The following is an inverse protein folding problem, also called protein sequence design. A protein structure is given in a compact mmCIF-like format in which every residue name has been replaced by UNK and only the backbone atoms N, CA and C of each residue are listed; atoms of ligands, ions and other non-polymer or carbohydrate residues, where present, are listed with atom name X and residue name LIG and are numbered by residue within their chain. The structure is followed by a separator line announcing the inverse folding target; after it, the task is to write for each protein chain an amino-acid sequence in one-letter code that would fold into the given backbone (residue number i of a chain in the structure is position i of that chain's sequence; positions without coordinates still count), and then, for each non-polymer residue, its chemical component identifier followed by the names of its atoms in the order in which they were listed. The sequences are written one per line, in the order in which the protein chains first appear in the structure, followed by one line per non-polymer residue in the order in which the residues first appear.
data_IF_687136462708
#
_entry.id   IF_687136462708
#
_cell.length_a   1.000
_cell.length_b   1.000
_cell.length_c   1.000
_cell.angle_alpha   90.00
_cell.angle_beta   90.00
_cell.angle_gamma   90.00
#
_symmetry.space_group_name_H-M   'P 1'
#
loop_
_entity.id
_entity.type
_entity.pdbx_description
1 polymer ?
#
# COMPACT_ATOMS: atom_id res chain seq x y z
N UNK A 1 -4.89 20.00 -41.97
CA UNK A 1 -4.16 20.97 -40.94
C UNK A 1 -3.83 20.73 -39.55
N UNK A 2 -1.89 21.22 -39.71
CA UNK A 2 -1.79 20.48 -38.27
C UNK A 2 -1.70 21.38 -37.52
N UNK A 3 -2.67 21.72 -36.30
CA UNK A 3 -2.18 22.75 -35.13
C UNK A 3 -0.82 22.05 -34.37
N UNK A 4 0.02 23.27 -34.57
CA UNK A 4 1.26 23.24 -34.28
C UNK A 4 0.99 23.48 -32.93
N UNK A 5 1.19 22.85 -31.58
CA UNK A 5 0.58 22.88 -30.14
C UNK A 5 2.32 24.22 -29.95
N UNK A 6 2.31 25.36 -29.79
CA UNK A 6 3.37 26.36 -29.42
C UNK A 6 4.13 26.01 -28.17
N UNK A 7 5.57 25.27 -28.02
CA UNK A 7 6.06 25.11 -27.04
C UNK A 7 6.21 26.07 -26.48
N UNK A 8 5.47 27.22 -25.78
CA UNK A 8 6.18 28.14 -24.55
C UNK A 8 6.69 27.27 -23.78
N UNK A 9 8.09 28.54 -24.04
CA UNK A 9 9.68 28.46 -23.54
C UNK A 9 9.20 28.05 -22.38
N UNK A 10 9.99 27.08 -21.45
CA UNK A 10 9.91 26.75 -20.10
C UNK A 10 11.13 27.57 -19.30
N UNK A 11 10.92 29.39 -19.59
CA UNK A 11 11.97 29.64 -18.98
C UNK A 11 11.21 30.92 -18.19
N UNK A 12 10.79 30.67 -16.79
CA UNK A 12 11.03 31.18 -15.58
C UNK A 12 10.79 29.95 -14.24
N UNK A 13 11.72 30.33 -13.97
CA UNK A 13 11.26 29.65 -12.58
C UNK A 13 11.13 30.43 -11.60
N UNK A 14 9.79 30.54 -11.47
CA UNK A 14 9.47 31.73 -10.99
C UNK A 14 9.47 31.26 -9.29
N UNK A 15 10.73 31.90 -8.32
CA UNK A 15 10.89 32.09 -7.08
C UNK A 15 9.62 31.77 -6.56
N UNK A 16 9.61 31.23 -5.40
CA UNK A 16 9.04 30.53 -4.44
C UNK A 16 8.16 31.31 -3.64
N UNK A 17 6.87 31.82 -3.95
CA UNK A 17 5.73 32.12 -4.09
C UNK A 17 4.86 31.67 -3.00
N UNK A 18 4.91 31.85 -1.47
CA UNK A 18 4.40 31.17 -0.62
C UNK A 18 3.00 31.34 -1.15
N UNK A 19 2.48 29.71 -1.12
CA UNK A 19 1.05 29.41 -1.62
C UNK A 19 0.07 30.30 -1.03
N UNK A 20 -0.70 30.89 -1.54
CA UNK A 20 -2.20 31.34 -0.55
C UNK A 20 -3.28 30.34 -0.87
N UNK A 21 -4.16 30.20 -0.17
CA UNK A 21 -5.73 29.45 -0.10
C UNK A 21 -6.30 30.44 -1.15
N UNK A 22 -6.59 29.27 -2.07
CA UNK A 22 -7.21 28.80 -3.03
C UNK A 22 -6.59 28.99 -4.49
N UNK A 23 -5.03 29.30 -4.33
CA UNK A 23 -4.41 29.09 -5.59
C UNK A 23 -4.56 27.43 -6.35
N UNK A 24 -4.77 27.77 -7.74
CA UNK A 24 -4.09 26.52 -8.53
C UNK A 24 -2.94 26.20 -8.53
N UNK A 25 -2.46 24.69 -7.61
CA UNK A 25 -1.62 23.97 -7.70
C UNK A 25 -1.30 23.68 -9.32
N UNK A 26 -0.14 24.10 -9.53
CA UNK A 26 0.32 23.84 -11.25
C UNK A 26 1.48 22.92 -11.25
N UNK A 27 1.52 21.61 -11.59
CA UNK A 27 2.18 20.64 -11.24
C UNK A 27 2.03 19.75 -10.63
N UNK A 28 2.33 18.29 -10.67
CA UNK A 28 2.20 16.76 -10.26
C UNK A 28 2.36 17.01 -8.38
N UNK A 29 3.70 17.41 -8.41
CA UNK A 29 5.20 17.14 -7.67
C UNK A 29 4.05 18.35 -6.52
N UNK A 30 3.98 19.68 -6.72
CA UNK A 30 3.66 20.78 -5.66
C UNK A 30 2.21 20.12 -5.38
N UNK A 31 1.56 19.26 -6.03
CA UNK A 31 0.56 19.22 -5.55
C UNK A 31 0.47 17.88 -4.23
N UNK A 32 1.46 17.11 -4.30
CA UNK A 32 1.72 16.14 -3.70
C UNK A 32 2.52 16.65 -2.25
N UNK A 33 3.29 17.46 -2.33
CA UNK A 33 4.30 17.99 -1.29
C UNK A 33 3.34 19.18 -0.57
N UNK A 34 2.19 19.59 -0.93
CA UNK A 34 1.37 20.33 -0.07
C UNK A 34 -0.04 19.55 0.39
N UNK A 35 -0.11 18.76 0.02
CA UNK A 35 -1.35 17.45 0.14
C UNK A 35 -0.93 16.64 1.01
N UNK A 36 0.38 16.24 1.22
CA UNK A 36 1.20 15.56 1.27
C UNK A 36 2.05 15.76 2.71
N UNK A 37 2.16 16.74 3.18
CA UNK A 37 3.72 17.49 4.24
C UNK A 37 4.29 16.52 4.67
N UNK A 38 3.81 15.96 5.29
CA UNK A 38 4.04 15.17 6.39
C UNK A 38 4.29 13.30 6.26
N UNK A 39 4.67 13.29 4.31
CA UNK A 39 4.89 12.14 3.53
C UNK A 39 6.26 11.20 4.22
N UNK A 40 7.08 12.62 4.64
CA UNK A 40 8.11 12.04 5.02
C UNK A 40 8.65 11.83 6.35
N UNK A 41 7.75 12.53 7.41
CA UNK A 41 7.83 12.20 8.94
C UNK A 41 7.45 10.95 8.98
N UNK A 42 8.25 10.05 9.96
CA UNK A 42 8.01 8.97 9.74
C UNK A 42 7.00 8.52 11.51
N UNK A 43 6.84 9.48 11.61
CA UNK A 43 6.03 9.48 12.90
C UNK A 43 4.30 9.75 12.62
N UNK A 44 4.17 10.17 11.31
CA UNK A 44 2.77 10.09 10.57
C UNK A 44 2.89 9.14 9.66
N UNK A 45 3.89 9.39 8.91
CA UNK A 45 3.96 8.15 7.83
C UNK A 45 4.59 6.84 8.10
N UNK A 46 3.39 6.43 8.95
CA UNK A 46 3.47 4.95 9.43
C UNK A 46 2.89 4.07 8.67
N UNK A 47 2.73 2.22 9.27
CA UNK A 47 2.21 1.70 8.14
C UNK A 47 0.22 1.93 8.11
N UNK A 48 0.04 2.38 9.02
CA UNK A 48 -1.23 2.51 9.29
C UNK A 48 -2.57 3.66 8.92
N UNK A 49 -0.81 4.98 8.33
CA UNK A 49 -1.38 6.03 7.65
C UNK A 49 -1.44 5.58 5.91
N UNK A 50 -0.75 4.41 5.86
CA UNK A 50 -0.81 4.04 4.12
C UNK A 50 -1.88 2.75 4.08
N UNK A 51 -2.53 1.94 5.03
CA UNK A 51 -3.14 1.01 4.87
C UNK A 51 -4.55 1.62 4.21
N UNK A 52 -5.11 2.90 4.47
CA UNK A 52 -5.86 3.53 4.35
C UNK A 52 -6.45 4.15 2.83
N UNK A 53 -4.73 4.71 2.10
CA UNK A 53 -4.83 5.18 1.17
C UNK A 53 -5.24 4.73 -0.29
N UNK A 54 -5.20 5.85 -1.24
CA UNK A 54 -4.86 5.05 -2.93
C UNK A 54 -3.65 5.94 -3.29
N UNK A 55 -3.18 4.79 -4.14
CA UNK A 55 -1.76 5.30 -4.50
C UNK A 55 -1.98 5.93 -5.67
N UNK A 56 -1.97 7.14 -6.42
CA UNK A 56 -2.27 7.84 -7.49
C UNK A 56 -0.63 8.16 -8.16
N UNK A 57 -0.37 7.75 -9.63
CA UNK A 57 0.44 7.95 -10.10
C UNK A 57 0.32 7.95 -11.75
N UNK A 58 1.46 8.45 -12.69
CA UNK A 58 1.25 9.95 -13.63
C UNK A 58 0.54 8.65 -14.96
N UNK A 59 0.86 7.75 -14.36
CA UNK A 59 0.69 5.91 -15.77
C UNK A 59 -0.06 5.00 -15.38
N UNK A 60 -1.19 4.48 -16.15
CA UNK A 60 -1.66 3.31 -15.74
C UNK A 60 -0.80 1.76 -15.54
N UNK A 61 0.52 2.25 -16.43
CA UNK A 61 1.50 0.70 -16.47
C UNK A 61 2.00 0.91 -15.19
N UNK A 62 2.13 2.13 -14.28
CA UNK A 62 2.64 2.14 -12.85
C UNK A 62 1.59 1.51 -12.20
N UNK A 63 0.60 2.26 -12.06
CA UNK A 63 -0.35 1.62 -11.13
C UNK A 63 -0.76 -0.15 -11.19
N UNK A 64 -0.42 -0.63 -12.09
CA UNK A 64 -0.79 -2.10 -12.53
C UNK A 64 0.23 -2.77 -12.18
N UNK A 65 1.85 -1.93 -11.89
CA UNK A 65 2.81 -2.63 -11.19
C UNK A 65 2.94 -2.68 -10.13
N UNK A 66 2.54 -1.75 -9.36
CA UNK A 66 2.50 -1.39 -8.02
C UNK A 66 1.03 -2.41 -7.48
N UNK A 67 0.39 -2.79 -8.29
CA UNK A 67 -0.72 -3.47 -7.71
C UNK A 67 -0.04 -4.63 -7.78
N UNK A 68 0.36 -5.05 -9.15
CA UNK A 68 1.06 -6.60 -9.17
C UNK A 68 1.74 -6.64 -7.63
N UNK A 69 2.56 -5.77 -7.46
CA UNK A 69 3.51 -6.01 -6.47
C UNK A 69 3.04 -6.21 -5.00
N UNK A 70 1.95 -5.75 -4.81
CA UNK A 70 1.04 -5.68 -3.66
C UNK A 70 0.59 -6.64 -3.49
N UNK A 71 -0.36 -7.37 -4.26
CA UNK A 71 -0.94 -8.63 -4.77
C UNK A 71 -0.03 -9.61 -4.52
N UNK A 72 1.23 -9.93 -4.86
CA UNK A 72 2.44 -10.69 -4.86
C UNK A 72 3.10 -11.24 -3.17
N UNK A 73 2.86 -9.30 -2.82
CA UNK A 73 3.17 -9.72 -1.51
C UNK A 73 2.35 -10.16 0.17
N UNK A 74 0.54 -9.99 -0.44
CA UNK A 74 -0.41 -10.58 0.27
C UNK A 74 -0.47 -12.13 0.51
N UNK A 75 -0.05 -12.50 -1.14
CA UNK A 75 0.12 -14.18 -1.14
C UNK A 75 1.18 -14.35 -0.57
N UNK A 76 2.34 -14.23 -0.42
CA UNK A 76 3.10 -14.43 0.58
C UNK A 76 2.77 -14.55 1.90
N UNK A 77 2.67 -13.56 2.33
CA UNK A 77 1.90 -13.59 3.96
C UNK A 77 0.93 -14.18 4.04
N UNK A 78 -0.05 -14.76 2.98
CA UNK A 78 -0.92 -15.26 3.62
C UNK A 78 -0.39 -17.12 3.61
N UNK A 79 0.73 -17.38 2.26
CA UNK A 79 1.12 -19.09 2.29
C UNK A 79 2.14 -18.73 3.98
N UNK A 80 2.69 -18.08 4.30
CA UNK A 80 3.93 -17.79 5.25
C UNK A 80 2.94 -17.85 7.13
N UNK A 81 2.18 -17.68 6.54
CA UNK A 81 0.67 -17.86 8.35
C UNK A 81 0.05 -19.17 7.82
N UNK A 82 0.09 -19.21 6.85
CA UNK A 82 -0.22 -20.73 6.78
C UNK A 82 0.28 -21.96 7.14
N UNK A 83 1.69 -21.61 6.38
CA UNK A 83 2.70 -22.82 7.63
C UNK A 83 3.28 -22.68 8.32
N UNK A 84 3.37 -21.79 9.57
CA UNK A 84 3.23 -20.97 10.56
C UNK A 84 2.33 -21.86 11.01
N UNK A 85 0.85 -21.57 10.81
CA UNK A 85 -0.21 -22.50 11.70
C UNK A 85 0.00 -24.12 11.53
N UNK A 86 0.56 -24.43 10.26
CA UNK A 86 0.47 -25.84 9.79
C UNK A 86 1.47 -26.53 10.64
N UNK A 87 2.51 -25.84 10.65
CA UNK A 87 3.77 -25.72 11.62
C UNK A 87 3.43 -26.44 12.97
N UNK A 88 2.79 -24.62 13.51
CA UNK A 88 2.50 -24.60 14.69
C UNK A 88 1.29 -25.94 15.60
N UNK A 89 0.40 -26.90 14.26
CA UNK A 89 -1.21 -27.98 14.95
C UNK A 89 -0.25 -29.04 15.02
N UNK A 90 0.82 -29.15 13.88
CA UNK A 90 1.77 -30.18 13.60
C UNK A 90 2.49 -30.69 14.68
N UNK A 91 3.00 -29.75 15.50
CA UNK A 91 3.85 -29.76 16.63
C UNK A 91 2.94 -29.84 17.61
N UNK A 92 1.71 -29.11 18.07
CA UNK A 92 0.75 -29.68 18.53
C UNK A 92 0.69 -31.06 18.89
N UNK A 93 0.13 -31.96 17.85
CA UNK A 93 0.10 -32.87 17.45
C UNK A 93 0.87 -34.15 18.00
N UNK A 94 2.37 -33.82 17.78
CA UNK A 94 3.25 -34.78 18.32
C UNK A 94 3.47 -34.61 19.55
N UNK A 95 2.92 -33.33 20.59
CA UNK A 95 3.18 -32.93 21.79
C UNK A 95 2.12 -33.77 22.27
N UNK A 96 0.55 -33.64 21.82
CA UNK A 96 -0.27 -34.07 22.17
C UNK A 96 -1.42 -34.94 21.21
N UNK A 97 -0.61 -36.14 20.89
CA UNK A 97 -1.42 -36.82 19.76
C UNK A 97 -2.85 -36.94 20.21
N UNK A 98 -3.37 -36.68 21.22
CA UNK A 98 -5.10 -37.07 21.43
C UNK A 98 -6.06 -35.79 20.89
N UNK A 99 -5.05 -34.50 20.43
CA UNK A 99 -5.92 -33.74 19.85
C UNK A 99 -6.01 -33.62 18.16
N UNK A 100 -5.76 -34.83 17.84
CA UNK A 100 -6.16 -34.78 16.29
C UNK A 100 -7.91 -34.40 16.12
N UNK A 101 -7.76 -33.85 15.40
CA UNK A 101 -9.31 -33.40 15.37
C UNK A 101 -10.20 -34.74 14.71
N UNK A 102 -11.00 -35.19 15.52
CA UNK A 102 -11.37 -36.53 14.55
C UNK A 102 -12.76 -35.63 14.86
N UNK A 103 -12.93 -35.65 13.55
CA UNK A 103 -14.01 -35.90 12.60
C UNK A 103 -15.31 -34.87 13.03
N UNK A 104 -15.24 -33.80 14.15
CA UNK A 104 -15.69 -32.80 14.01
C UNK A 104 -16.80 -33.10 15.32
N UNK A 105 -16.87 -34.08 16.27
CA UNK A 105 -17.75 -34.36 17.05
C UNK A 105 -17.18 -34.64 18.37
N UNK A 106 -17.19 -33.16 19.31
CA UNK A 106 -16.58 -33.11 20.82
C UNK A 106 -17.72 -34.13 21.57
N UNK A 107 -17.70 -35.34 21.55
CA UNK A 107 -18.05 -36.00 23.16
C UNK A 107 -17.17 -36.46 23.71
N UNK A 108 -16.49 -35.87 24.93
CA UNK A 108 -17.43 -36.14 26.20
C UNK A 108 -17.05 -34.87 26.84
N UNK A 109 -18.51 -34.01 26.84
CA UNK A 109 -18.34 -33.68 29.07
C UNK A 109 -19.01 -34.73 29.58
N UNK A 110 -18.13 -35.19 30.85
CA UNK A 110 -18.50 -35.74 32.12
C UNK A 110 -17.50 -35.10 33.01
#
# INVERSE_FOLDING_TARGET
MLVANPVEELSEYREDEDIRPGAILRGLTRLVDEMYTDINNPDIANDEYFANRTILTTTNAVVQRINEAVAQRLEELYVALSRVTSQSKFKGLIKYPQLEEEDGVYTDNI
#
